data_IF_866863351459
#
_entry.id   IF_866863351459
#
_cell.length_a   1.000
_cell.length_b   1.000
_cell.length_c   1.000
_cell.angle_alpha   90.00
_cell.angle_beta   90.00
_cell.angle_gamma   90.00
#
_symmetry.space_group_name_H-M   'P 1'
#
loop_
_entity.id
_entity.type
_entity.pdbx_description
1 polymer ?
#
# COMPACT_ATOMS: atom_id res chain seq x y z
N UNK A 1 48.46 15.02 -52.88
CA UNK A 1 48.12 15.75 -51.62
C UNK A 1 46.15 15.74 -51.58
N UNK A 2 45.87 15.39 -50.94
CA UNK A 2 45.04 15.24 -50.25
C UNK A 2 43.73 14.44 -51.08
N UNK A 3 42.59 13.79 -50.48
CA UNK A 3 42.33 12.93 -49.45
C UNK A 3 40.99 12.27 -49.33
N UNK A 4 40.62 11.10 -49.25
CA UNK A 4 39.36 10.66 -48.77
C UNK A 4 38.32 10.07 -49.77
N UNK A 5 36.84 9.28 -49.67
CA UNK A 5 36.97 8.17 -48.64
C UNK A 5 36.01 7.47 -49.56
N UNK A 6 35.75 5.98 -49.34
CA UNK A 6 34.78 5.03 -50.05
C UNK A 6 33.71 5.49 -49.40
N UNK A 7 32.53 5.30 -49.71
CA UNK A 7 31.08 4.72 -48.81
C UNK A 7 30.62 4.21 -49.64
N UNK A 8 31.02 2.61 -49.38
CA UNK A 8 29.98 0.87 -49.77
C UNK A 8 28.66 1.19 -49.65
N UNK A 9 27.87 0.72 -50.58
CA UNK A 9 26.67 -0.33 -50.80
C UNK A 9 25.84 -0.64 -49.82
N UNK A 10 24.61 -0.99 -50.40
CA UNK A 10 23.58 -2.08 -50.16
C UNK A 10 23.03 -2.12 -49.17
N UNK A 11 21.62 -1.45 -49.41
CA UNK A 11 20.23 -2.86 -48.74
C UNK A 11 20.15 -3.77 -48.83
N UNK A 12 18.89 -4.19 -48.18
CA UNK A 12 18.17 -5.21 -48.37
C UNK A 12 19.12 -5.80 -46.60
N UNK A 13 17.98 -6.43 -45.81
CA UNK A 13 17.08 -7.21 -45.59
C UNK A 13 16.52 -7.03 -44.03
N UNK A 14 15.07 -7.47 -43.42
CA UNK A 14 14.81 -8.78 -42.44
C UNK A 14 15.14 -8.24 -41.39
N UNK A 15 13.67 -8.18 -40.91
CA UNK A 15 13.49 -8.37 -39.03
C UNK A 15 13.93 -8.10 -38.04
N UNK A 16 13.35 -7.34 -37.22
CA UNK A 16 14.05 -7.41 -36.09
C UNK A 16 12.56 -7.45 -35.19
N UNK A 17 11.91 -8.69 -34.25
CA UNK A 17 11.17 -8.02 -33.74
C UNK A 17 11.09 -7.46 -32.87
N UNK A 18 9.86 -6.58 -32.51
CA UNK A 18 9.58 -5.66 -31.23
C UNK A 18 9.67 -6.66 -30.49
N UNK A 19 11.16 -6.42 -29.78
CA UNK A 19 11.24 -7.15 -28.51
C UNK A 19 9.88 -6.01 -27.67
N UNK A 20 8.85 -6.72 -27.42
CA UNK A 20 7.20 -6.09 -26.45
C UNK A 20 8.37 -6.57 -24.84
N UNK A 21 8.84 -5.37 -24.42
CA UNK A 21 9.22 -5.44 -23.20
C UNK A 21 8.09 -5.79 -22.07
N UNK A 22 7.95 -6.66 -21.19
CA UNK A 22 7.03 -6.47 -20.32
C UNK A 22 6.80 -5.60 -19.27
N UNK A 23 7.54 -4.28 -19.27
CA UNK A 23 7.73 -3.22 -18.30
C UNK A 23 6.51 -2.50 -18.28
N UNK A 24 5.20 -2.73 -18.99
CA UNK A 24 3.97 -1.82 -19.62
C UNK A 24 2.82 -2.85 -18.42
N UNK A 25 3.32 -3.08 -17.47
CA UNK A 25 2.37 -3.49 -16.57
C UNK A 25 2.22 -2.33 -15.72
N UNK A 26 0.93 -2.11 -16.35
CA UNK A 26 0.02 -0.98 -15.36
C UNK A 26 0.98 -0.32 -13.94
N UNK A 27 1.51 0.62 -14.11
CA UNK A 27 2.36 1.16 -12.87
C UNK A 27 1.15 2.04 -12.36
N UNK A 28 0.39 0.95 -11.39
CA UNK A 28 -0.48 1.22 -10.23
C UNK A 28 -1.06 0.56 -9.36
N UNK A 29 -0.05 -0.01 -8.91
CA UNK A 29 0.38 -0.32 -7.39
C UNK A 29 0.90 0.56 -6.28
N UNK A 30 1.88 1.38 -6.76
CA UNK A 30 2.35 2.51 -6.00
C UNK A 30 1.56 3.43 -6.09
N UNK A 31 1.05 4.03 -6.86
CA UNK A 31 0.02 4.81 -6.17
C UNK A 31 -1.46 4.40 -6.08
N UNK A 32 -2.08 3.31 -6.43
CA UNK A 32 -2.81 2.28 -5.72
C UNK A 32 -2.54 2.45 -4.03
N UNK A 33 -1.63 2.06 -3.87
CA UNK A 33 -0.66 2.20 -2.47
C UNK A 33 -0.31 3.36 -1.07
N UNK A 34 -0.34 4.54 -2.34
CA UNK A 34 0.06 5.65 -1.71
C UNK A 34 -1.79 6.02 -1.16
N UNK A 35 -2.60 5.64 -1.97
CA UNK A 35 -4.04 6.02 -1.64
C UNK A 35 -5.03 5.44 -0.58
N UNK A 36 -4.32 3.98 0.25
CA UNK A 36 -4.51 2.92 0.65
C UNK A 36 -3.89 3.44 1.91
N UNK A 37 -2.77 4.31 2.04
CA UNK A 37 -1.82 4.97 3.24
C UNK A 37 -2.98 5.88 3.67
N UNK A 38 -3.22 7.31 2.61
CA UNK A 38 -3.89 8.33 2.65
C UNK A 38 -5.77 8.10 3.40
N UNK A 39 -6.10 6.95 2.81
CA UNK A 39 -7.16 7.31 3.55
C UNK A 39 -7.18 5.99 4.36
N UNK A 40 -6.42 5.20 4.73
CA UNK A 40 -6.19 4.62 6.22
C UNK A 40 -6.15 5.50 7.48
N UNK A 41 -4.93 6.30 7.39
CA UNK A 41 -4.96 7.06 7.98
C UNK A 41 -6.47 7.97 8.46
N UNK A 42 -7.23 8.15 7.20
CA UNK A 42 -8.63 9.06 7.49
C UNK A 42 -8.96 7.97 8.45
N UNK A 43 -9.58 6.61 7.87
CA UNK A 43 -10.32 5.81 8.34
C UNK A 43 -9.98 5.71 10.24
N UNK A 44 -8.70 5.65 10.13
CA UNK A 44 -7.95 5.91 11.79
C UNK A 44 -8.42 6.63 12.50
N UNK A 45 -8.51 8.40 12.00
CA UNK A 45 -9.15 9.26 12.31
C UNK A 45 -10.96 9.09 13.03
N UNK A 46 -11.26 8.43 11.91
CA UNK A 46 -12.83 8.47 12.29
C UNK A 46 -12.97 7.88 13.59
N UNK A 47 -12.25 5.95 14.05
CA UNK A 47 -11.57 5.64 14.41
C UNK A 47 -11.75 5.84 16.00
N UNK A 48 -10.53 6.71 15.94
CA UNK A 48 -9.95 7.59 17.06
C UNK A 48 -11.30 8.27 17.87
N UNK A 49 -12.33 9.24 16.41
CA UNK A 49 -13.36 10.08 17.16
C UNK A 49 -14.07 9.76 18.10
N UNK A 50 -14.57 8.00 17.03
CA UNK A 50 -15.51 7.30 17.84
C UNK A 50 -15.25 6.61 19.37
N UNK A 51 -13.47 6.38 19.27
CA UNK A 51 -12.82 5.15 20.51
C UNK A 51 -11.92 6.16 20.78
N UNK A 52 -12.49 7.26 21.89
CA UNK A 52 -11.50 8.58 22.30
C UNK A 52 -10.44 7.48 23.62
N UNK A 53 -10.63 6.20 23.97
CA UNK A 53 -9.48 5.39 24.46
C UNK A 53 -8.77 4.79 23.52
N UNK A 54 -8.91 4.33 22.29
CA UNK A 54 -7.81 3.81 21.65
C UNK A 54 -6.81 5.11 20.75
N UNK A 55 -6.74 6.37 20.91
CA UNK A 55 -6.35 7.40 20.77
C UNK A 55 -4.93 7.09 20.92
N UNK A 56 -4.06 6.38 21.85
CA UNK A 56 -2.71 6.39 21.78
C UNK A 56 -2.06 5.01 20.84
N UNK A 57 -3.02 3.86 20.52
CA UNK A 57 -3.10 3.22 19.71
C UNK A 57 -2.83 3.67 17.97
N UNK A 58 -4.43 4.53 18.25
CA UNK A 58 -4.29 4.79 17.01
C UNK A 58 -3.15 5.70 16.48
N UNK A 59 -2.39 6.69 17.10
CA UNK A 59 -1.47 7.31 17.06
C UNK A 59 -0.29 6.73 16.91
N UNK A 60 -0.37 5.89 17.41
CA UNK A 60 1.08 4.76 17.19
C UNK A 60 0.98 3.82 15.85
N UNK A 61 -0.33 3.55 15.41
CA UNK A 61 -0.32 2.99 14.36
C UNK A 61 -0.14 3.76 12.60
N UNK A 62 -0.80 5.08 13.38
CA UNK A 62 -0.89 6.39 12.28
C UNK A 62 0.94 6.47 12.01
N UNK A 63 1.51 6.62 12.84
CA UNK A 63 3.14 6.64 13.01
C UNK A 63 3.75 5.53 12.12
N UNK A 64 3.20 3.74 12.33
CA UNK A 64 3.72 3.05 11.72
C UNK A 64 3.68 2.95 10.17
N UNK A 65 1.96 3.51 9.75
CA UNK A 65 1.82 3.99 8.67
C UNK A 65 2.66 5.04 7.82
N UNK A 66 2.99 6.32 8.65
CA UNK A 66 3.94 7.16 8.38
C UNK A 66 5.35 6.60 7.98
N UNK A 67 6.10 5.80 8.68
CA UNK A 67 7.16 4.66 8.57
C UNK A 67 7.12 4.13 7.26
N UNK A 68 5.80 3.45 6.56
CA UNK A 68 5.65 3.05 5.50
C UNK A 68 5.58 3.69 4.40
N UNK A 69 4.84 5.10 4.16
CA UNK A 69 4.57 5.86 3.28
C UNK A 69 6.06 6.78 2.88
N UNK A 70 6.93 6.64 4.08
CA UNK A 70 8.84 7.33 4.16
C UNK A 70 9.58 6.00 3.47
N UNK A 71 8.59 4.51 3.67
CA UNK A 71 10.44 3.88 3.00
C UNK A 71 10.27 4.19 1.32
N UNK A 72 11.27 3.46 0.69
CA UNK A 72 11.66 3.27 -0.67
C UNK A 72 10.79 2.40 -1.21
N UNK A 73 9.52 2.20 -1.59
CA UNK A 73 9.43 1.14 -2.87
C UNK A 73 9.11 1.35 -3.78
N UNK A 74 9.32 0.20 -4.66
CA UNK A 74 8.98 0.12 -6.38
C UNK A 74 8.30 -0.28 -6.14
N UNK A 75 7.29 -0.05 -7.86
CA UNK A 75 6.69 -0.57 -8.73
C UNK A 75 6.75 -1.99 -8.64
N UNK A 76 7.52 -2.40 -9.19
CA UNK A 76 8.09 -3.93 -9.09
C UNK A 76 7.99 -4.63 -7.99
N UNK A 77 7.94 -4.05 -6.92
CA UNK A 77 8.33 -4.90 -5.87
C UNK A 77 6.88 -5.03 -4.97
N UNK A 78 5.70 -4.77 -5.63
CA UNK A 78 4.49 -4.82 -5.03
C UNK A 78 3.30 -4.68 -6.01
N UNK A 79 3.51 -4.88 -7.39
CA UNK A 79 3.22 -4.99 -8.55
C UNK A 79 1.90 -6.38 -8.42
N UNK A 80 2.41 -7.40 -7.49
CA UNK A 80 1.01 -8.18 -7.57
C UNK A 80 0.01 -7.81 -7.06
N UNK A 81 0.13 -7.14 -5.94
CA UNK A 81 -0.45 -6.33 -5.09
C UNK A 81 -1.68 -5.63 -5.51
N UNK A 82 -1.48 -5.02 -6.79
CA UNK A 82 -2.41 -3.82 -7.53
C UNK A 82 -4.33 -4.44 -7.14
N UNK A 83 -4.49 -5.70 -7.56
CA UNK A 83 -5.82 -5.80 -7.37
C UNK A 83 -5.90 -5.74 -6.31
N UNK A 84 -5.57 -5.73 -4.96
CA UNK A 84 -6.16 -5.82 -3.66
C UNK A 84 -6.25 -4.60 -3.23
N UNK A 85 -5.19 -3.64 -4.16
CA UNK A 85 -5.07 -2.30 -2.86
C UNK A 85 -6.19 -1.85 -3.80
N UNK A 86 -6.45 -1.82 -5.09
CA UNK A 86 -7.54 -1.38 -5.57
C UNK A 86 -9.15 -1.52 -5.23
N UNK A 87 -8.84 -2.53 -4.56
CA UNK A 87 -10.59 -3.36 -3.92
C UNK A 87 -10.66 -2.60 -2.18
N UNK A 88 -9.45 -2.63 -1.77
CA UNK A 88 -9.15 -1.33 -0.33
C UNK A 88 -9.18 -0.16 -0.58
N UNK A 89 -8.82 0.44 -1.65
CA UNK A 89 -8.98 1.65 -1.50
C UNK A 89 -11.09 2.04 -2.30
N UNK A 90 -11.58 1.26 -2.81
CA UNK A 90 -12.93 1.50 -2.62
C UNK A 90 -13.93 1.25 -1.41
N UNK A 91 -13.22 -0.14 -0.53
CA UNK A 91 -13.51 0.17 1.01
C UNK A 91 -13.31 1.16 1.63
N UNK A 92 -12.18 1.16 1.60
CA UNK A 92 -11.69 2.94 2.49
C UNK A 92 -12.37 3.89 1.90
N UNK A 93 -12.65 3.88 1.10
CA UNK A 93 -13.64 5.80 0.07
C UNK A 93 -14.90 5.30 0.39
N UNK A 94 -15.55 3.80 0.96
CA UNK A 94 -17.12 3.99 1.42
C UNK A 94 -16.94 4.30 2.88
N UNK A 95 -15.98 3.62 4.07
CA UNK A 95 -16.13 4.07 5.21
C UNK A 95 -15.89 5.39 5.81
N UNK A 96 -14.73 5.84 4.75
CA UNK A 96 -14.52 7.48 4.86
C UNK A 96 -15.90 8.40 4.44
N UNK A 97 -16.57 7.72 3.59
CA UNK A 97 -18.08 8.72 2.97
C UNK A 97 -19.04 8.22 3.71
N UNK A 98 -19.20 7.70 4.43
CA UNK A 98 -20.37 7.21 5.80
C UNK A 98 -19.72 7.06 6.84
N UNK A 99 -19.23 7.72 7.53
CA UNK A 99 -18.97 7.72 9.17
C UNK A 99 -19.82 7.21 10.01
N UNK A 100 -20.83 7.17 9.68
CA UNK A 100 -22.03 7.00 10.64
C UNK A 100 -22.31 5.11 10.69
N UNK A 101 -21.40 4.35 9.78
CA UNK A 101 -21.18 2.90 9.84
C UNK A 101 -20.66 2.63 11.19
N UNK A 102 -19.64 3.74 11.98
CA UNK A 102 -19.15 3.33 12.98
C UNK A 102 -20.05 3.44 14.14
N UNK A 103 -20.99 4.21 14.19
CA UNK A 103 -22.19 4.34 15.34
C UNK A 103 -23.33 2.93 15.15
N UNK A 104 -22.90 2.33 14.48
CA UNK A 104 -23.84 0.93 14.34
C UNK A 104 -22.70 -0.17 14.95
N UNK A 105 -21.37 0.30 15.26
CA UNK A 105 -20.56 -0.90 15.76
C UNK A 105 -21.42 -1.82 17.14
N UNK A 106 -21.39 -2.87 17.11
CA UNK A 106 -21.33 -3.57 18.53
C UNK A 106 -19.98 -3.99 19.08
N UNK A 107 -19.99 -4.43 20.88
CA UNK A 107 -19.06 -4.01 21.65
C UNK A 107 -18.50 -5.28 21.27
N UNK A 108 -18.56 -6.68 20.63
CA UNK A 108 -17.83 -7.55 19.75
C UNK A 108 -17.46 -6.86 18.73
N UNK A 109 -17.78 -6.00 17.81
CA UNK A 109 -16.96 -5.39 16.45
C UNK A 109 -15.70 -4.33 17.50
N UNK A 110 -16.11 -3.49 17.86
CA UNK A 110 -14.74 -2.83 18.85
C UNK A 110 -13.34 -3.78 19.07
N UNK A 111 -14.09 -5.12 20.21
CA UNK A 111 -12.53 -6.17 20.14
C UNK A 111 -12.17 -6.35 19.17
N UNK A 112 -12.90 -6.88 18.17
CA UNK A 112 -11.90 -7.17 16.63
C UNK A 112 -11.53 -5.91 16.15
N UNK A 113 -11.70 -4.63 16.05
CA UNK A 113 -11.31 -3.74 15.66
C UNK A 113 -9.83 -3.42 16.24
N UNK A 114 -10.04 -3.65 17.95
CA UNK A 114 -8.66 -3.26 18.80
C UNK A 114 -7.77 -4.74 18.43
N UNK A 115 -8.13 -5.67 18.38
CA UNK A 115 -6.91 -6.97 17.51
C UNK A 115 -6.34 -7.11 16.76
N UNK A 116 -6.91 -6.45 15.30
CA UNK A 116 -6.68 -6.57 14.13
C UNK A 116 -5.42 -5.00 14.62
N UNK A 117 -6.28 -3.54 14.60
CA UNK A 117 -5.23 -2.90 15.22
C UNK A 117 -4.14 -3.12 15.90
N UNK A 118 -4.15 -4.09 16.89
CA UNK A 118 -2.61 -4.77 17.36
C UNK A 118 -1.88 -5.26 16.72
N UNK A 119 -3.16 -6.37 15.57
CA UNK A 119 -1.76 -7.15 14.47
C UNK A 119 -0.95 -6.25 13.70
N UNK A 120 -1.96 -5.15 12.94
CA UNK A 120 -1.26 -4.16 11.97
C UNK A 120 -0.45 -3.57 12.85
N UNK A 121 -0.19 -3.05 14.12
CA UNK A 121 1.21 -2.33 15.14
C UNK A 121 2.44 -3.14 14.80
N UNK A 122 2.46 -4.87 15.07
CA UNK A 122 3.40 -5.70 15.22
C UNK A 122 4.07 -5.58 13.19
N UNK A 123 3.62 -5.74 12.25
CA UNK A 123 3.48 -5.74 11.23
C UNK A 123 4.18 -4.08 10.60
N UNK A 124 3.59 -2.60 11.52
CA UNK A 124 3.75 -1.41 11.21
C UNK A 124 4.36 -0.90 12.19
N UNK A 125 5.52 -1.37 12.66
CA UNK A 125 5.90 -0.31 14.22
C UNK A 125 6.23 0.95 14.02
N UNK A 126 5.31 1.80 15.05
CA UNK A 126 5.90 2.88 15.57
C UNK A 126 6.82 3.61 14.95
N UNK A 127 7.77 2.82 16.26
CA UNK A 127 9.48 2.95 16.21
C UNK A 127 9.81 2.97 14.82
N UNK A 128 10.94 3.90 14.30
CA UNK A 128 11.44 3.29 13.07
C UNK A 128 12.59 2.40 13.22
N UNK A 129 13.00 2.16 14.47
CA UNK A 129 14.19 1.09 14.40
C UNK A 129 13.52 -0.26 14.40
N UNK A 130 12.67 -0.10 15.61
CA UNK A 130 11.49 -1.36 15.12
C UNK A 130 10.85 -1.71 13.75
N UNK A 131 10.68 -0.92 13.45
CA UNK A 131 9.98 -0.87 11.93
C UNK A 131 11.18 -1.64 10.89
N UNK A 132 12.40 -0.68 10.86
CA UNK A 132 13.46 -0.97 10.13
C UNK A 132 13.71 -2.59 9.99
N UNK A 133 14.01 -2.97 11.63
CA UNK A 133 14.22 -4.09 11.68
C UNK A 133 13.34 -5.02 11.45
N UNK A 134 11.89 -4.89 11.62
CA UNK A 134 11.05 -5.85 10.84
C UNK A 134 10.88 -5.87 9.35
N UNK A 135 11.16 -4.52 8.95
CA UNK A 135 11.35 -4.42 7.51
C UNK A 135 12.16 -5.04 6.43
N UNK A 136 13.29 -5.41 7.21
CA UNK A 136 14.54 -6.41 7.03
C UNK A 136 14.09 -7.45 7.30
N UNK A 137 13.57 -8.12 8.08
CA UNK A 137 12.93 -9.50 8.81
C UNK A 137 11.99 -9.70 7.58
N UNK A 138 11.30 -9.61 7.17
CA UNK A 138 10.17 -10.00 6.17
C UNK A 138 9.92 -9.56 5.00
N UNK A 139 10.98 -8.59 4.98
CA UNK A 139 10.89 -7.75 3.36
C UNK A 139 9.64 -6.80 3.00
N UNK A 140 9.77 -5.47 2.00
CA UNK A 140 8.85 -4.98 1.52
C UNK A 140 7.33 -5.58 1.03
N UNK A 141 7.27 -6.47 0.09
CA UNK A 141 6.09 -7.08 -0.35
C UNK A 141 5.07 -7.71 0.87
N UNK A 142 6.40 -8.48 1.55
CA UNK A 142 5.34 -9.16 3.38
C UNK A 142 4.99 -8.33 4.03
N UNK A 143 5.43 -6.75 4.67
CA UNK A 143 5.25 -6.07 4.64
C UNK A 143 3.97 -5.07 4.66
N UNK A 144 3.56 -5.20 3.26
CA UNK A 144 2.63 -4.58 2.36
C UNK A 144 1.48 -4.98 2.30
N UNK A 145 1.83 -6.38 2.20
CA UNK A 145 0.75 -7.50 2.21
C UNK A 145 -0.32 -7.98 3.56
N UNK A 146 0.63 -7.79 4.11
CA UNK A 146 0.32 -8.06 5.67
C UNK A 146 -0.83 -6.57 6.09
N UNK A 147 0.22 -5.92 5.91
CA UNK A 147 -0.54 -4.48 6.34
C UNK A 147 -2.10 -4.39 5.36
N UNK A 148 -2.01 -4.51 4.14
CA UNK A 148 -2.82 -4.42 3.85
C UNK A 148 -4.01 -5.65 3.63
N UNK A 149 -3.88 -6.82 4.42
CA UNK A 149 -4.40 -7.71 4.87
C UNK A 149 -5.13 -7.27 5.98
N UNK A 150 -4.56 -6.70 7.19
CA UNK A 150 -5.32 -6.31 8.51
C UNK A 150 -5.96 -4.47 8.31
N UNK A 151 -5.47 -4.08 7.60
CA UNK A 151 -6.82 -2.59 7.29
C UNK A 151 -7.62 -3.50 6.42
N UNK A 152 -8.18 -4.19 5.43
CA UNK A 152 -9.00 -4.63 4.89
C UNK A 152 -9.54 -5.44 5.59
N UNK A 153 -9.17 -6.06 6.79
CA UNK A 153 -10.12 -6.87 8.09
C UNK A 153 -10.89 -5.40 8.64
N UNK A 154 -9.78 -4.14 9.29
CA UNK A 154 -10.22 -3.35 9.89
C UNK A 154 -11.64 -3.05 9.58
N UNK A 155 -11.46 -2.24 7.76
CA UNK A 155 -12.49 -1.73 7.13
C UNK A 155 -13.83 -2.97 7.12
N UNK A 156 -14.02 -3.96 6.58
CA UNK A 156 -14.94 -4.82 6.83
C UNK A 156 -15.53 -5.07 8.27
N UNK A 157 -14.82 -5.07 9.00
CA UNK A 157 -15.38 -5.06 10.30
C UNK A 157 -16.36 -3.61 10.71
N UNK A 158 -15.74 -2.01 10.33
CA UNK A 158 -16.27 -0.82 9.89
C UNK A 158 -17.45 -1.18 9.35
N UNK A 159 -18.53 -1.95 8.62
CA UNK A 159 -19.28 -1.93 7.97
C UNK A 159 -19.50 -2.31 6.46
N UNK A 160 -18.50 -3.31 6.28
CA UNK A 160 -18.63 -3.73 4.68
C UNK A 160 -18.26 -6.06 5.26
#
# INVERSE_FOLDING_TARGET
MATKLLRWTAGVTRMGLVAKHPDGANAAALPALYQVIDLSSTVLNLVKTKFPFLTTVVNKQEQGIANLRNTPISESQIASLEPQLRQLVVKLQYVVSHPSLLDELSSSDDIKVIGELAALRKILPANVNNFNAELSRIGIYSMVSQAVTHIDSIVSILGL
#
